data_IF_124518647837
#
_entry.id   IF_124518647837
#
_cell.length_a   1.000
_cell.length_b   1.000
_cell.length_c   1.000
_cell.angle_alpha   90.00
_cell.angle_beta   90.00
_cell.angle_gamma   90.00
#
_symmetry.space_group_name_H-M   'P 1'
#
loop_
_entity.id
_entity.type
_entity.pdbx_description
1 polymer ?
#
# COMPACT_ATOMS: atom_id res chain seq x y z
N UNK A 1 -6.57 12.87 -29.19
CA UNK A 1 -6.76 12.41 -30.06
C UNK A 1 -8.09 12.88 -30.21
N UNK A 2 -8.96 13.39 -31.25
CA UNK A 2 -10.36 13.60 -31.15
C UNK A 2 -11.38 11.87 -31.28
N UNK A 3 -12.14 11.94 -30.53
CA UNK A 3 -12.50 10.96 -30.63
C UNK A 3 -12.79 10.45 -31.65
N UNK A 4 -13.29 8.75 -32.09
CA UNK A 4 -12.86 8.21 -33.27
C UNK A 4 -14.54 7.54 -33.15
N UNK A 5 -15.44 8.55 -34.15
CA UNK A 5 -16.51 7.64 -34.47
C UNK A 5 -17.58 7.53 -33.20
N UNK A 6 -17.85 9.11 -32.25
CA UNK A 6 -18.40 8.74 -31.31
C UNK A 6 -19.12 8.16 -30.08
N UNK A 7 -17.87 6.98 -30.04
CA UNK A 7 -17.42 6.29 -29.12
C UNK A 7 -17.75 7.31 -27.80
N UNK A 8 -18.83 6.86 -26.26
CA UNK A 8 -18.45 7.98 -25.65
C UNK A 8 -16.95 7.95 -24.76
N UNK A 9 -16.85 9.54 -24.42
CA UNK A 9 -15.51 9.59 -23.67
C UNK A 9 -15.32 8.90 -22.45
N UNK A 10 -13.79 8.67 -22.22
CA UNK A 10 -13.36 8.46 -21.01
C UNK A 10 -14.15 9.19 -19.85
N UNK A 11 -14.15 7.97 -19.26
CA UNK A 11 -15.18 8.40 -17.45
C UNK A 11 -14.10 9.10 -16.88
N UNK A 12 -14.61 9.69 -16.10
CA UNK A 12 -13.42 11.00 -14.89
C UNK A 12 -12.80 9.67 -13.79
N UNK A 13 -13.98 8.60 -13.29
CA UNK A 13 -13.40 7.76 -12.30
C UNK A 13 -12.20 6.65 -13.27
N UNK A 14 -12.22 6.62 -14.34
CA UNK A 14 -10.96 5.62 -15.04
C UNK A 14 -10.15 6.42 -15.53
N UNK A 15 -10.34 7.62 -15.92
CA UNK A 15 -9.09 8.50 -15.68
C UNK A 15 -8.21 8.54 -14.18
N UNK A 16 -9.02 8.87 -13.15
CA UNK A 16 -8.58 8.54 -11.82
C UNK A 16 -8.04 7.24 -11.64
N UNK A 17 -8.30 5.82 -11.83
CA UNK A 17 -8.03 5.03 -11.44
C UNK A 17 -8.24 4.21 -10.14
N UNK A 18 -9.75 5.20 -10.07
CA UNK A 18 -10.30 4.52 -9.03
C UNK A 18 -11.83 5.27 -8.48
N UNK A 19 -12.67 4.68 -8.08
CA UNK A 19 -14.29 5.04 -7.92
C UNK A 19 -14.31 5.92 -7.23
N UNK A 20 -15.44 6.98 -7.07
CA UNK A 20 -15.21 7.95 -5.48
C UNK A 20 -16.15 7.27 -4.72
N UNK A 21 -16.78 6.29 -4.28
CA UNK A 21 -16.71 5.34 -3.13
C UNK A 21 -15.17 5.16 -2.61
N UNK A 22 -14.59 4.69 -3.28
CA UNK A 22 -13.06 4.27 -2.47
C UNK A 22 -12.33 5.48 -2.40
N UNK A 23 -12.08 6.62 -3.37
CA UNK A 23 -11.41 7.75 -2.81
C UNK A 23 -12.16 8.84 -1.32
N UNK A 24 -13.17 8.67 -1.39
CA UNK A 24 -14.30 9.00 -0.01
C UNK A 24 -13.36 7.91 1.20
N UNK A 25 -13.72 7.00 0.98
CA UNK A 25 -13.14 6.09 1.81
C UNK A 25 -11.72 6.25 2.46
N UNK A 26 -10.86 6.20 1.07
CA UNK A 26 -9.24 6.60 1.27
C UNK A 26 -9.04 8.19 2.08
N UNK A 27 -9.53 8.84 1.66
CA UNK A 27 -9.92 10.63 2.13
C UNK A 27 -10.18 10.96 3.79
N UNK A 28 -11.24 10.00 4.00
CA UNK A 28 -11.53 9.87 5.65
C UNK A 28 -10.59 9.30 6.24
N UNK A 29 -9.61 7.91 5.99
CA UNK A 29 -8.67 7.41 6.36
C UNK A 29 -7.43 8.10 6.81
N UNK A 30 -7.64 8.94 5.54
CA UNK A 30 -6.05 9.90 5.80
C UNK A 30 -6.15 11.03 6.80
N UNK A 31 -7.19 11.59 6.84
CA UNK A 31 -7.49 12.79 7.69
C UNK A 31 -8.12 12.67 9.13
N UNK A 32 -9.45 11.76 9.17
CA UNK A 32 -9.79 11.57 10.12
C UNK A 32 -9.12 10.46 11.18
N UNK A 33 -9.16 9.27 10.31
CA UNK A 33 -8.29 8.25 10.76
C UNK A 33 -6.64 8.51 11.38
N UNK A 34 -5.91 9.77 10.71
CA UNK A 34 -5.02 10.01 10.65
C UNK A 34 -3.89 9.10 10.06
N UNK A 35 -4.30 8.46 8.62
CA UNK A 35 -3.36 7.13 8.60
C UNK A 35 -2.50 7.03 7.68
N UNK A 36 -1.70 6.87 7.42
CA UNK A 36 -0.35 6.97 6.67
C UNK A 36 -0.61 6.13 5.62
N UNK A 37 0.06 5.75 4.66
CA UNK A 37 0.03 4.69 3.78
C UNK A 37 -0.01 2.90 4.24
N UNK A 38 0.92 2.99 4.93
CA UNK A 38 1.00 1.61 5.43
C UNK A 38 -0.22 1.61 6.83
N UNK A 39 -0.63 2.30 7.30
CA UNK A 39 -1.69 2.29 8.23
C UNK A 39 -3.14 2.35 8.03
N UNK A 40 -3.38 3.00 6.46
CA UNK A 40 -4.61 2.97 5.36
C UNK A 40 -4.54 1.54 4.96
N UNK A 41 -3.49 1.17 4.72
CA UNK A 41 -3.33 -0.35 3.99
C UNK A 41 -4.13 -1.31 5.18
N UNK A 42 -3.63 -1.42 6.38
CA UNK A 42 -4.38 -2.49 7.64
C UNK A 42 -5.73 -1.72 7.53
N UNK A 43 -5.70 -0.88 8.02
CA UNK A 43 -7.37 0.00 8.28
C UNK A 43 -8.13 -0.82 6.86
N UNK A 44 -7.80 -0.76 5.73
CA UNK A 44 -8.43 -1.01 4.53
C UNK A 44 -8.61 -2.61 4.45
N UNK A 45 -7.85 -3.55 4.43
CA UNK A 45 -7.84 -4.89 4.90
C UNK A 45 -8.95 -5.47 5.66
N UNK A 46 -8.83 -4.19 6.89
CA UNK A 46 -10.47 -4.68 7.95
C UNK A 46 -11.61 -4.36 7.04
N UNK A 47 -11.60 -3.09 6.15
CA UNK A 47 -13.10 -3.08 5.86
C UNK A 47 -13.56 -3.67 4.23
N UNK A 48 -12.22 -4.08 3.81
CA UNK A 48 -12.69 -4.23 2.21
C UNK A 48 -12.18 -5.73 2.23
N UNK A 49 -13.06 -6.64 2.87
CA UNK A 49 -12.74 -7.95 3.14
C UNK A 49 -13.30 -8.74 1.26
N UNK A 50 -13.79 -8.50 0.40
CA UNK A 50 -13.93 -8.73 -0.91
C UNK A 50 -13.16 -8.49 -2.14
N UNK A 51 -12.18 -7.44 -1.24
CA UNK A 51 -10.78 -7.46 -2.57
C UNK A 51 -9.65 -8.00 -1.82
N UNK A 52 -8.99 -8.63 -2.89
CA UNK A 52 -7.39 -9.51 -2.08
C UNK A 52 -6.68 -8.54 -2.05
N UNK A 53 -5.85 -8.50 -0.83
CA UNK A 53 -4.57 -7.81 -0.15
C UNK A 53 -3.80 -7.35 -1.04
N UNK A 54 -3.54 -8.26 -1.99
CA UNK A 54 -2.73 -7.39 -2.99
C UNK A 54 -3.21 -6.04 -3.66
N UNK A 55 -4.59 -5.97 -4.29
CA UNK A 55 -4.99 -5.40 -4.79
C UNK A 55 -5.51 -3.98 -3.75
N UNK A 56 -5.83 -4.68 -2.69
CA UNK A 56 -5.58 -3.32 -1.39
C UNK A 56 -4.53 -2.49 -1.73
N UNK A 57 -3.18 -3.07 -1.57
CA UNK A 57 -1.87 -2.34 -1.54
C UNK A 57 -1.71 -1.51 -3.06
N UNK A 58 -2.51 -2.32 -4.23
CA UNK A 58 -2.13 -1.15 -5.38
C UNK A 58 -2.87 0.29 -5.49
N UNK A 59 -4.09 -0.52 -4.89
CA UNK A 59 -5.25 1.25 -4.88
C UNK A 59 -4.47 2.12 -3.48
N UNK A 60 -4.01 1.78 -2.53
CA UNK A 60 -3.73 2.62 -1.87
C UNK A 60 -1.98 3.06 -2.11
N UNK A 61 -1.29 2.69 -2.62
CA UNK A 61 -0.24 2.86 -3.32
C UNK A 61 -0.69 3.63 -4.52
N UNK A 62 -1.33 3.55 -5.04
CA UNK A 62 -1.55 4.68 -6.62
C UNK A 62 -2.65 6.07 -5.84
N UNK A 63 -3.34 5.38 -4.79
CA UNK A 63 -3.78 6.39 -3.68
C UNK A 63 -2.40 7.77 -3.48
N UNK A 64 -1.88 7.47 -2.83
CA UNK A 64 -0.50 8.19 -2.16
C UNK A 64 0.46 8.60 -3.53
N UNK A 65 0.56 8.04 -4.35
CA UNK A 65 1.29 8.77 -5.62
C UNK A 65 0.43 9.62 -6.04
N UNK A 66 -0.46 9.56 -6.60
CA UNK A 66 -1.71 10.67 -6.89
C UNK A 66 -1.66 12.33 -6.05
N UNK A 67 -1.60 11.49 -4.92
CA UNK A 67 -1.43 12.61 -4.42
C UNK A 67 -0.30 13.30 -4.05
N UNK A 68 0.63 12.44 -3.79
CA UNK A 68 2.04 13.23 -3.55
C UNK A 68 2.63 13.99 -5.07
N UNK A 69 1.76 13.53 -5.98
CA UNK A 69 2.74 14.11 -7.45
C UNK A 69 1.51 15.31 -7.30
N UNK A 70 0.10 15.72 -7.12
CA UNK A 70 -0.90 16.39 -7.22
C UNK A 70 -0.97 16.95 -6.54
N UNK A 71 -0.19 17.25 -4.72
CA UNK A 71 -0.36 17.87 -3.83
C UNK A 71 -0.15 19.50 -3.72
N UNK A 72 0.64 19.89 -4.82
CA UNK A 72 0.71 20.91 -5.25
C UNK A 72 -0.37 22.08 -5.56
N UNK A 73 -1.22 21.53 -6.46
CA UNK A 73 -2.32 21.81 -6.99
C UNK A 73 -2.84 22.76 -5.64
N UNK A 74 -3.24 22.11 -4.02
CA UNK A 74 -3.76 22.82 -3.47
C UNK A 74 -3.41 23.61 -2.78
N UNK A 75 -2.47 24.12 -3.38
CA UNK A 75 -1.65 25.01 -2.26
C UNK A 75 -1.97 26.56 -3.42
N UNK A 76 -2.83 26.47 -4.65
CA UNK A 76 -3.32 27.42 -4.92
C UNK A 76 -5.05 27.12 -5.96
N UNK A 77 -5.64 26.35 -4.74
CA UNK A 77 -6.89 26.12 -5.06
C UNK A 77 -7.67 27.44 -4.44
N UNK A 78 -8.61 27.29 -5.86
CA UNK A 78 -9.62 28.20 -5.05
C UNK A 78 -10.31 28.15 -3.97
N UNK A 79 -10.61 28.98 -3.27
CA UNK A 79 -10.66 29.47 -1.61
C UNK A 79 -12.50 28.45 -1.67
N UNK A 80 -12.85 27.44 -1.11
CA UNK A 80 -14.21 26.97 -1.17
C UNK A 80 -15.09 26.76 0.30
N UNK A 81 -16.25 26.57 -0.12
CA UNK A 81 -16.78 26.16 1.51
C UNK A 81 -16.57 25.18 2.25
N UNK A 82 -16.40 25.10 3.35
CA UNK A 82 -15.99 24.16 4.10
C UNK A 82 -17.35 23.11 4.65
N UNK A 83 -17.31 22.26 4.09
CA UNK A 83 -18.74 21.28 4.29
C UNK A 83 -18.58 19.82 5.00
N UNK A 84 -17.19 19.14 4.80
CA UNK A 84 -16.62 17.88 4.88
C UNK A 84 -15.44 17.87 6.25
N UNK A 85 -15.31 17.21 6.91
CA UNK A 85 -13.93 17.24 8.22
C UNK A 85 -12.63 16.50 8.04
N UNK A 86 -12.99 16.21 6.44
CA UNK A 86 -11.84 15.79 5.88
C UNK A 86 -11.56 16.68 4.69
N UNK A 87 -11.41 17.56 4.12
CA UNK A 87 -11.28 18.46 3.13
C UNK A 87 -9.90 18.82 3.25
N UNK A 88 -9.21 18.54 2.31
CA UNK A 88 -7.80 18.92 1.87
C UNK A 88 -7.24 20.07 1.72
N UNK A 89 -7.90 21.37 1.99
CA UNK A 89 -7.57 22.94 2.00
C UNK A 89 -6.62 23.00 2.76
N UNK A 90 -5.20 23.65 1.94
CA UNK A 90 -4.12 24.03 2.49
C UNK A 90 -4.06 25.36 3.50
N UNK A 91 -5.11 26.01 2.78
CA UNK A 91 -5.00 27.69 3.16
C UNK A 91 -5.54 27.46 4.91
N UNK A 92 -6.30 26.73 5.25
CA UNK A 92 -6.94 26.55 6.82
C UNK A 92 -6.87 25.45 7.36
N UNK A 93 -7.03 24.31 6.89
CA UNK A 93 -8.14 23.12 7.17
C UNK A 93 -6.49 22.00 7.82
N UNK A 94 -6.15 21.83 6.71
CA UNK A 94 -5.40 20.40 6.31
C UNK A 94 -4.24 21.06 5.59
N UNK A 95 -3.13 21.68 6.45
CA UNK A 95 -2.10 21.79 6.42
C UNK A 95 -0.69 21.02 6.55
N UNK A 96 -0.15 20.79 5.05
CA UNK A 96 0.74 19.85 4.83
C UNK A 96 2.27 20.26 3.92
N UNK A 97 2.84 19.42 4.19
CA UNK A 97 3.71 19.63 2.96
C UNK A 97 3.23 19.54 1.17
N UNK A 98 3.97 20.33 0.44
CA UNK A 98 3.82 20.41 -0.76
C UNK A 98 4.52 19.53 -1.57
N UNK A 99 5.86 19.00 -1.19
CA UNK A 99 6.48 18.71 -2.07
C UNK A 99 7.25 16.86 -1.49
N UNK A 100 6.72 15.86 -1.89
CA UNK A 100 6.94 15.02 -1.67
C UNK A 100 7.26 14.02 -2.39
N UNK A 101 8.28 13.25 -1.77
CA UNK A 101 8.78 12.13 -2.22
C UNK A 101 7.72 11.05 -2.79
N UNK A 102 7.65 10.92 -4.22
CA UNK A 102 6.17 10.16 -4.99
C UNK A 102 6.72 8.29 -4.82
N UNK A 103 8.07 8.12 -4.92
CA UNK A 103 8.11 6.54 -4.69
C UNK A 103 7.86 6.43 -2.93
N UNK A 104 7.69 7.32 -2.36
CA UNK A 104 7.26 6.81 -0.93
C UNK A 104 7.52 5.07 -0.09
N UNK A 105 9.42 5.49 -0.44
CA UNK A 105 9.85 3.98 -0.67
C UNK A 105 10.02 3.26 0.88
N UNK A 106 9.95 3.67 2.14
CA UNK A 106 9.95 3.02 3.24
C UNK A 106 8.37 2.32 3.62
N UNK A 107 7.46 3.40 2.74
CA UNK A 107 6.07 2.78 3.73
C UNK A 107 6.11 1.72 2.40
N UNK A 108 5.86 2.21 1.35
CA UNK A 108 6.05 0.83 0.16
C UNK A 108 6.53 -0.35 0.29
N UNK A 109 7.73 -0.16 0.97
CA UNK A 109 8.33 -1.89 1.56
C UNK A 109 7.80 -2.07 2.59
N UNK A 110 7.56 -1.39 3.11
CA UNK A 110 6.90 -1.93 4.51
C UNK A 110 5.22 -2.76 4.26
N UNK A 111 4.78 -2.15 3.18
CA UNK A 111 3.19 -2.75 2.43
C UNK A 111 3.94 -4.01 2.14
N UNK A 112 4.97 -4.02 1.53
CA UNK A 112 5.06 -5.31 0.52
C UNK A 112 5.68 -6.43 1.48
N UNK A 113 6.65 -5.88 3.08
CA UNK A 113 6.76 -6.98 3.56
C UNK A 113 5.48 -7.97 4.35
N UNK A 114 4.61 -6.76 4.73
CA UNK A 114 3.13 -7.34 5.45
C UNK A 114 2.86 -8.31 4.36
N UNK A 115 2.55 -7.79 2.60
CA UNK A 115 1.83 -9.05 1.82
C UNK A 115 2.49 -10.36 2.14
N UNK A 116 4.08 -10.07 2.22
CA UNK A 116 4.89 -11.05 2.13
C UNK A 116 4.22 -12.39 3.27
N UNK A 117 4.38 -11.48 4.38
CA UNK A 117 3.80 -12.57 5.60
C UNK A 117 2.15 -12.93 5.39
N UNK A 118 1.85 -11.97 4.65
CA UNK A 118 0.26 -12.45 4.70
C UNK A 118 0.19 -14.06 3.63
N UNK A 119 0.63 -13.84 2.74
CA UNK A 119 1.29 -14.42 1.55
C UNK A 119 1.48 -16.10 2.44
N UNK A 120 2.70 -15.93 3.14
CA UNK A 120 3.74 -17.36 3.87
C UNK A 120 2.29 -17.89 4.74
N UNK A 121 1.71 -16.95 5.58
CA UNK A 121 0.65 -17.70 6.59
C UNK A 121 -0.42 -18.10 6.02
N UNK A 122 -1.05 -17.92 5.01
CA UNK A 122 -1.77 -18.07 4.04
C UNK A 122 -1.47 -19.87 3.58
N UNK A 123 -0.16 -20.00 3.32
CA UNK A 123 0.56 -21.26 2.82
C UNK A 123 1.12 -21.72 3.56
N UNK A 124 0.94 -21.65 4.99
CA UNK A 124 0.89 -22.36 6.30
C UNK A 124 -0.44 -23.07 6.63
N UNK A 125 -1.51 -22.99 6.22
CA UNK A 125 -2.70 -22.83 6.87
C UNK A 125 -3.29 -23.94 5.15
N UNK A 126 -2.80 -23.57 3.95
CA UNK A 126 -3.08 -25.04 3.65
C UNK A 126 -2.29 -25.95 3.22
N UNK A 127 -0.81 -26.24 3.96
CA UNK A 127 0.12 -27.18 4.18
C UNK A 127 -0.06 -27.92 5.19
N UNK A 128 -1.17 -27.10 6.67
CA UNK A 128 -1.53 -28.05 7.87
C UNK A 128 -2.80 -28.92 7.13
N UNK A 129 -3.00 -28.95 5.99
CA UNK A 129 -3.81 -30.05 5.58
C UNK A 129 -3.34 -30.96 4.65
N UNK A 130 -1.92 -30.85 4.58
CA UNK A 130 -1.64 -31.98 4.12
C UNK A 130 -1.42 -33.10 4.83
N UNK A 131 -2.04 -34.55 4.39
CA UNK A 131 -1.97 -35.52 5.42
C UNK A 131 -0.29 -35.98 5.17
N UNK A 132 -0.23 -36.87 6.33
CA UNK A 132 1.94 -36.90 6.01
C UNK A 132 2.03 -38.28 5.17
N UNK A 133 1.06 -39.03 4.64
CA UNK A 133 1.26 -39.11 3.38
C UNK A 133 1.28 -38.79 1.96
N UNK A 134 1.86 -37.58 1.74
CA UNK A 134 1.66 -37.23 0.62
C UNK A 134 3.78 -36.35 0.76
N UNK A 135 4.23 -36.51 1.57
CA UNK A 135 5.53 -36.16 1.65
C UNK A 135 6.55 -37.19 0.86
N UNK A 136 7.24 -36.79 -0.11
CA UNK A 136 8.76 -37.71 -0.89
C UNK A 136 9.60 -38.37 0.63
N UNK A 137 10.17 -39.36 0.81
CA UNK A 137 10.88 -39.83 1.73
C UNK A 137 11.74 -39.15 2.20
N UNK A 138 12.39 -38.43 3.35
CA UNK A 138 13.43 -37.49 3.47
C UNK A 138 14.61 -38.17 3.46
N UNK A 139 15.58 -37.55 2.28
CA UNK A 139 16.95 -38.60 2.26
C UNK A 139 17.75 -38.30 3.89
N UNK A 140 18.45 -39.03 4.46
CA UNK A 140 19.20 -39.03 5.14
C UNK A 140 20.36 -38.18 5.15
N UNK A 141 19.67 -37.17 6.15
CA UNK A 141 20.96 -36.16 6.74
C UNK A 141 22.61 -36.17 7.07
N UNK A 142 23.54 -36.14 6.10
CA UNK A 142 25.07 -36.09 6.60
C UNK A 142 25.43 -35.36 7.99
N UNK A 143 25.80 -35.55 8.71
CA UNK A 143 26.42 -34.88 10.01
C UNK A 143 27.21 -33.76 9.58
N UNK A 144 26.89 -32.34 9.67
CA UNK A 144 27.33 -31.00 9.53
C UNK A 144 29.14 -30.88 10.16
N UNK A 145 30.01 -31.34 9.52
CA UNK A 145 31.72 -30.80 9.69
C UNK A 145 31.51 -29.11 10.25
N UNK A 146 31.54 -29.10 11.62
CA UNK A 146 31.79 -27.78 12.08
C UNK A 146 33.50 -27.14 11.83
N UNK A 147 33.40 -26.46 11.20
CA UNK A 147 34.46 -25.52 11.41
C UNK A 147 34.88 -24.51 11.65
N UNK A 148 35.24 -24.66 12.95
CA UNK A 148 35.69 -23.14 13.53
C UNK A 148 37.12 -22.86 13.46
N UNK A 149 36.52 -21.30 12.90
CA UNK A 149 38.23 -20.77 12.31
C UNK A 149 37.81 -19.42 13.11
N UNK A 150 38.89 -18.97 14.03
CA UNK A 150 39.13 -17.62 14.96
C UNK A 150 39.76 -17.09 14.31
N UNK A 151 39.25 -15.58 14.30
CA UNK A 151 39.87 -13.77 14.07
C UNK A 151 38.98 -12.76 13.46
N UNK A 152 39.32 -12.10 14.84
CA UNK A 152 38.96 -11.08 14.64
C UNK A 152 37.83 -9.89 14.18
N UNK A 153 37.06 -9.69 15.33
CA UNK A 153 36.52 -8.64 15.37
C UNK A 153 37.50 -7.23 15.43
N UNK A 154 37.05 -5.76 14.22
CA UNK A 154 37.66 -4.60 14.93
C UNK A 154 36.54 -3.75 14.42
N UNK A 155 36.42 -3.08 15.28
CA UNK A 155 35.53 -2.02 15.59
C UNK A 155 35.95 -0.86 14.95
N UNK A 156 35.88 0.10 13.74
CA UNK A 156 36.16 0.90 13.11
C UNK A 156 35.40 2.40 13.86
N UNK A 157 35.39 3.64 14.23
CA UNK A 157 34.38 4.49 14.87
C UNK A 157 35.02 5.67 13.64
#
# INVERSE_FOLDING_TARGET
MPLSEGQLVQTDEADMGMTYAELSTMGRCRMIERAGPYTMFLSLLSKWKEISPQMVAEKVKHFFRCYALNRHKMTVLTPSVHAEVYSPDDNRFDHRPFLYSISWRWQFAAIQKHLQLLSASENVNCVSNISIKDLPPVPPVKPRKNVNSEGKGGVVV
#
